data_IF_279599458579
#
_entry.id   IF_279599458579
#
_cell.length_a   1.000
_cell.length_b   1.000
_cell.length_c   1.000
_cell.angle_alpha   90.00
_cell.angle_beta   90.00
_cell.angle_gamma   90.00
#
_symmetry.space_group_name_H-M   'P 1'
#
loop_
_entity.id
_entity.type
_entity.pdbx_description
1 polymer ?
#
# COMPACT_ATOMS: atom_id res chain seq x y z
N UNK A 1 10.22 1.11 39.41
CA UNK A 1 11.12 2.02 38.90
C UNK A 1 11.93 1.10 37.44
N UNK A 2 12.17 -0.22 37.72
CA UNK A 2 12.85 -1.33 36.92
C UNK A 2 11.49 -1.11 35.75
N UNK A 3 10.23 -1.91 35.97
CA UNK A 3 9.12 -1.82 35.54
C UNK A 3 8.99 -0.40 33.96
N UNK A 4 9.01 0.72 34.77
CA UNK A 4 9.51 2.01 34.07
C UNK A 4 10.33 2.36 33.15
N UNK A 5 11.58 1.59 33.41
CA UNK A 5 12.59 1.61 32.74
C UNK A 5 12.49 0.64 31.38
N UNK A 6 11.68 -0.58 31.83
CA UNK A 6 11.79 -1.51 30.42
C UNK A 6 10.57 -1.13 29.65
N UNK A 7 9.70 0.07 29.86
CA UNK A 7 8.62 0.41 29.00
C UNK A 7 8.98 1.43 27.95
N UNK A 8 9.96 2.09 28.75
CA UNK A 8 10.25 3.53 28.12
C UNK A 8 11.78 2.90 26.96
N UNK A 9 12.56 1.80 27.09
CA UNK A 9 13.08 0.73 26.09
C UNK A 9 12.61 -0.09 25.37
N UNK A 10 10.96 -0.77 25.40
CA UNK A 10 10.55 -0.93 24.59
C UNK A 10 9.86 0.12 23.55
N UNK A 11 9.62 1.12 23.95
CA UNK A 11 9.11 2.74 23.48
C UNK A 11 9.80 3.02 22.48
N UNK A 12 11.30 3.41 22.76
CA UNK A 12 12.64 3.57 21.91
C UNK A 12 12.78 2.95 20.49
N UNK A 13 12.57 1.73 20.95
CA UNK A 13 12.90 -0.14 19.98
C UNK A 13 11.84 0.21 19.08
N UNK A 14 10.40 0.08 19.89
CA UNK A 14 9.32 0.55 18.86
C UNK A 14 9.20 1.64 17.44
N UNK A 15 9.35 3.00 18.11
CA UNK A 15 10.08 4.42 17.85
C UNK A 15 11.55 3.69 16.29
N UNK A 16 12.10 3.51 17.05
CA UNK A 16 13.23 3.35 16.01
C UNK A 16 12.84 2.51 14.97
N UNK A 17 12.10 0.99 15.32
CA UNK A 17 11.26 -0.09 14.08
C UNK A 17 10.63 0.66 13.05
N UNK A 18 9.23 1.08 13.86
CA UNK A 18 8.51 1.96 12.73
C UNK A 18 9.26 2.97 11.99
N UNK A 19 10.29 3.73 12.37
CA UNK A 19 11.20 4.55 10.97
C UNK A 19 12.04 3.72 10.37
N UNK A 20 12.24 2.20 10.81
CA UNK A 20 12.87 1.47 9.99
C UNK A 20 12.51 1.14 9.12
N UNK A 21 11.27 0.62 9.02
CA UNK A 21 9.94 -0.10 8.18
C UNK A 21 8.96 0.71 7.37
N UNK A 22 9.06 1.99 7.66
CA UNK A 22 7.86 3.24 7.33
C UNK A 22 8.39 3.31 6.21
N UNK A 23 9.24 3.11 5.16
CA UNK A 23 9.97 3.18 3.67
C UNK A 23 9.12 1.73 3.22
N UNK A 24 8.64 1.03 3.82
CA UNK A 24 7.74 -0.28 3.46
C UNK A 24 6.32 0.28 2.36
N UNK A 25 5.63 1.25 4.06
CA UNK A 25 4.71 1.74 3.71
C UNK A 25 4.58 2.81 2.30
N UNK A 26 5.61 3.43 1.80
CA UNK A 26 5.72 4.12 0.92
C UNK A 26 5.86 3.90 -0.48
N UNK A 27 6.91 2.31 -0.01
CA UNK A 27 7.36 1.71 -1.51
C UNK A 27 6.18 0.73 -2.11
N UNK A 28 5.56 0.37 -1.16
CA UNK A 28 4.03 -0.29 -1.50
C UNK A 28 2.90 0.11 -2.39
N UNK A 29 2.79 1.65 -1.48
CA UNK A 29 1.99 2.51 -2.27
C UNK A 29 2.44 3.23 -4.04
N UNK A 30 3.39 2.73 -3.89
CA UNK A 30 3.90 3.41 -4.91
C UNK A 30 4.02 2.45 -6.13
N UNK A 31 4.24 0.77 -5.83
CA UNK A 31 4.59 -0.14 -6.57
C UNK A 31 2.32 -0.06 -6.92
N UNK A 32 1.28 -0.25 -5.64
CA UNK A 32 -0.01 -0.33 -6.10
C UNK A 32 -0.03 0.90 -6.50
N UNK A 33 0.81 2.06 -7.29
CA UNK A 33 -0.11 3.04 -8.16
C UNK A 33 0.53 2.51 -9.75
N UNK A 34 1.87 1.95 -9.72
CA UNK A 34 2.39 1.37 -10.99
C UNK A 34 2.05 0.24 -11.44
N UNK A 35 1.31 -0.67 -10.75
CA UNK A 35 0.55 -1.64 -11.29
C UNK A 35 -0.68 -1.51 -11.58
N UNK A 36 -1.62 -0.26 -11.19
CA UNK A 36 -2.69 0.38 -11.70
C UNK A 36 -3.52 -0.36 -10.41
N UNK A 37 -3.41 -0.50 -9.36
CA UNK A 37 -4.23 -1.19 -8.28
C UNK A 37 -5.65 -0.72 -8.44
N UNK A 38 -5.37 0.88 -7.74
CA UNK A 38 -6.63 2.06 -7.37
C UNK A 38 -7.47 1.85 -8.83
N UNK A 39 -6.70 1.89 -9.88
CA UNK A 39 -7.42 1.45 -11.78
C UNK A 39 -8.14 0.53 -11.65
N UNK A 40 -7.64 -0.56 -11.47
CA UNK A 40 -8.11 -2.01 -11.90
C UNK A 40 -9.54 -1.74 -10.29
N UNK A 41 -9.44 -2.06 -9.43
CA UNK A 41 -10.19 -2.25 -8.37
C UNK A 41 -11.36 -0.91 -8.84
N UNK A 42 -11.33 0.56 -9.31
CA UNK A 42 -11.95 0.99 -9.61
C UNK A 42 -13.11 0.58 -11.01
N UNK A 43 -12.38 0.63 -11.47
CA UNK A 43 -12.84 -0.47 -13.23
C UNK A 43 -13.57 -1.00 -13.08
N UNK A 44 -13.71 -1.95 -11.98
CA UNK A 44 -14.27 -3.15 -11.87
C UNK A 44 -15.72 -2.93 -11.03
N UNK A 45 -16.00 -1.65 -10.62
CA UNK A 45 -17.48 -1.12 -9.97
C UNK A 45 -18.23 -1.88 -8.91
N UNK A 46 -17.43 -3.22 -7.95
CA UNK A 46 -17.56 -4.01 -7.03
C UNK A 46 -16.90 -4.40 -6.47
N UNK A 47 -16.68 -4.81 -5.09
CA UNK A 47 -16.13 -5.42 -4.33
C UNK A 47 -14.79 -6.66 -5.35
N UNK A 48 -13.85 -6.77 -5.21
CA UNK A 48 -12.83 -7.17 -6.66
C UNK A 48 -12.00 -8.58 -5.32
N UNK A 49 -12.38 -9.89 -6.14
CA UNK A 49 -11.64 -10.93 -5.47
C UNK A 49 -10.12 -10.88 -6.02
N UNK A 50 -9.36 -11.33 -4.83
CA UNK A 50 -7.85 -11.65 -5.16
C UNK A 50 -7.38 -11.83 -6.88
N UNK A 51 -8.23 -12.85 -6.91
CA UNK A 51 -7.98 -13.58 -8.35
C UNK A 51 -8.20 -13.19 -9.38
N UNK A 52 -9.30 -12.66 -9.62
CA UNK A 52 -9.71 -11.33 -10.24
C UNK A 52 -8.56 -9.78 -10.76
N UNK A 53 -8.30 -10.08 -9.56
CA UNK A 53 -7.59 -8.33 -9.09
C UNK A 53 -6.03 -8.85 -9.28
N UNK A 54 -5.79 -9.69 -9.45
CA UNK A 54 -4.32 -10.63 -9.68
C UNK A 54 -4.46 -10.53 -11.73
N UNK A 55 -5.41 -11.07 -11.88
CA UNK A 55 -6.16 -11.11 -13.87
C UNK A 55 -6.04 -10.02 -14.20
N UNK A 56 -6.18 -9.00 -13.47
CA UNK A 56 -6.56 -7.29 -14.31
C UNK A 56 -4.97 -7.01 -14.30
N UNK A 57 -4.06 -7.05 -12.94
CA UNK A 57 -2.76 -6.24 -12.95
C UNK A 57 -1.95 -7.03 -14.55
N UNK A 58 -1.34 -6.21 -14.67
CA UNK A 58 0.27 -5.81 -15.52
C UNK A 58 1.33 -6.84 -15.18
N UNK A 59 0.88 -8.10 -14.19
CA UNK A 59 1.82 -8.33 -13.17
C UNK A 59 2.70 -9.98 -13.60
N UNK A 60 3.80 -10.30 -14.27
CA UNK A 60 4.51 -11.13 -14.18
C UNK A 60 3.90 -12.60 -13.16
N UNK A 61 3.73 -13.61 -13.65
CA UNK A 61 3.08 -14.76 -13.08
C UNK A 61 4.30 -14.86 -12.28
N UNK A 62 5.03 -15.53 -12.30
CA UNK A 62 6.72 -15.33 -10.86
C UNK A 62 6.07 -14.61 -9.81
N UNK A 63 5.51 -12.80 -10.22
CA UNK A 63 5.37 -12.13 -9.43
C UNK A 63 4.23 -12.30 -8.59
N UNK A 64 2.87 -12.44 -8.98
CA UNK A 64 1.58 -12.51 -8.83
C UNK A 64 1.75 -13.09 -7.57
N UNK A 65 2.04 -14.01 -6.60
CA UNK A 65 2.49 -14.47 -5.33
C UNK A 65 3.07 -13.44 -4.39
N UNK A 66 3.06 -12.35 -4.57
CA UNK A 66 3.24 -11.30 -3.81
C UNK A 66 2.26 -9.60 -3.42
N UNK A 67 1.02 -9.95 -4.78
CA UNK A 67 0.36 -9.56 -4.46
C UNK A 67 -0.50 -9.36 -3.28
N UNK A 68 -0.83 -10.77 -2.38
CA UNK A 68 -1.68 -10.78 -1.13
C UNK A 68 -1.18 -10.07 -0.30
N UNK A 69 0.42 -10.24 -0.18
CA UNK A 69 1.53 -9.76 0.69
C UNK A 69 0.79 -7.90 0.70
N UNK A 70 1.25 -7.23 -0.66
CA UNK A 70 1.07 -6.03 -1.12
C UNK A 70 -0.21 -5.40 -0.54
N UNK A 71 -1.49 -6.02 -1.20
CA UNK A 71 -2.66 -5.89 -0.47
C UNK A 71 -2.95 -5.86 0.89
N UNK A 72 -2.25 -7.11 1.94
CA UNK A 72 -2.43 -6.79 3.38
C UNK A 72 -1.90 -5.38 3.89
N UNK A 73 -1.13 -5.60 3.46
CA UNK A 73 0.02 -4.09 3.65
C UNK A 73 -1.15 -2.52 3.32
N UNK A 74 -1.32 -2.50 2.42
CA UNK A 74 -2.18 -1.51 1.82
C UNK A 74 -3.76 -1.05 2.90
N UNK A 75 -3.89 -2.33 2.86
CA UNK A 75 -5.66 -2.83 3.37
C UNK A 75 -5.18 -2.12 5.15
N UNK A 76 -4.21 -2.56 5.63
CA UNK A 76 -3.91 -2.16 7.31
C UNK A 76 -3.58 -0.62 7.13
N UNK A 77 -2.80 -0.18 6.23
CA UNK A 77 -2.39 1.83 5.86
C UNK A 77 -3.61 2.20 5.50
N UNK A 78 -4.67 1.48 5.36
CA UNK A 78 -6.02 2.58 5.18
C UNK A 78 -6.53 2.86 3.88
N UNK A 79 -5.48 2.78 2.67
CA UNK A 79 -5.77 2.84 1.11
C UNK A 79 -6.73 1.47 0.69
N UNK A 80 -7.04 0.62 1.59
CA UNK A 80 -8.32 -0.09 0.85
C UNK A 80 -9.10 -0.89 2.05
N UNK A 81 -9.81 -1.59 1.67
CA UNK A 81 -10.59 -2.43 2.54
C UNK A 81 -10.99 -3.51 2.11
N UNK A 82 -11.58 -4.60 2.77
CA UNK A 82 -12.21 -5.35 2.63
C UNK A 82 -14.40 -5.47 2.21
N UNK A 83 -14.86 -5.76 1.93
CA UNK A 83 -16.24 -6.03 1.62
C UNK A 83 -16.91 -7.14 0.67
N UNK A 84 -17.56 -7.63 1.64
CA UNK A 84 -18.50 -8.87 0.70
C UNK A 84 -18.43 -8.40 -0.43
N UNK A 85 -18.82 -10.21 -1.45
CA UNK A 85 -18.75 -9.50 -2.69
C UNK A 85 -20.20 -9.95 -3.18
N UNK A 86 -20.80 -10.47 -2.23
CA UNK A 86 -22.28 -10.74 -2.08
C UNK A 86 -23.22 -10.65 -1.18
N UNK A 87 -24.33 -10.73 -0.75
CA UNK A 87 -24.84 -10.49 0.79
C UNK A 87 -24.59 -11.82 1.20
N UNK A 88 -24.50 -13.05 0.56
CA UNK A 88 -24.73 -14.47 0.92
C UNK A 88 -23.65 -15.04 0.99
N UNK A 89 -22.27 -14.36 0.59
CA UNK A 89 -21.27 -15.09 0.31
C UNK A 89 -19.96 -14.77 1.38
N UNK A 90 -19.38 -15.82 1.79
CA UNK A 90 -18.06 -16.04 2.52
C UNK A 90 -17.15 -15.34 2.12
N UNK A 91 -17.49 -15.26 0.61
CA UNK A 91 -15.85 -14.57 -0.10
C UNK A 91 -16.28 -12.89 0.21
N UNK A 92 -14.70 -12.37 0.62
CA UNK A 92 -14.26 -10.77 0.63
C UNK A 92 -13.37 -10.59 -0.63
N UNK A 93 -13.78 -9.27 -1.16
CA UNK A 93 -13.49 -8.55 -2.24
C UNK A 93 -12.94 -7.22 -1.80
N UNK A 94 -11.75 -6.35 -2.31
CA UNK A 94 -10.99 -5.29 -2.26
C UNK A 94 -11.68 -4.43 -3.12
N UNK A 95 -12.33 -2.97 -2.21
CA UNK A 95 -12.70 -1.36 -2.51
C UNK A 95 -11.70 -0.76 -2.37
N UNK A 96 -11.97 0.51 -2.77
CA UNK A 96 -10.96 1.78 -2.30
C UNK A 96 -11.61 2.57 -1.15
N UNK A 97 -10.86 2.93 0.11
CA UNK A 97 -11.53 4.14 0.70
C UNK A 97 -11.12 5.31 -0.17
N UNK A 98 -11.46 6.24 0.52
CA UNK A 98 -11.75 7.42 0.42
C UNK A 98 -10.06 8.12 -0.44
N UNK A 99 -8.23 7.61 0.55
CA UNK A 99 -7.90 7.35 0.15
C UNK A 99 -6.78 6.98 -1.11
N UNK A 100 -7.49 5.84 -1.01
CA UNK A 100 -7.10 4.74 -2.39
C UNK A 100 -7.83 5.89 -3.78
N UNK A 101 -8.62 6.91 -3.44
CA UNK A 101 -9.99 7.34 -5.06
C UNK A 101 -8.85 8.67 -5.58
N UNK A 102 -8.14 8.87 -4.21
CA UNK A 102 -6.91 10.59 -4.58
C UNK A 102 -6.16 9.66 -5.61
N UNK A 103 -5.56 8.36 -5.65
CA UNK A 103 -4.65 7.45 -6.13
C UNK A 103 -4.96 7.36 -8.05
N UNK A 104 -6.76 7.60 -8.26
CA UNK A 104 -7.05 7.19 -9.49
C UNK A 104 -6.41 8.21 -10.47
N UNK A 105 -6.09 7.67 -11.93
CA UNK A 105 -5.64 8.50 -13.03
C UNK A 105 -6.50 9.59 -13.43
N UNK A 106 -7.99 8.96 -13.35
CA UNK A 106 -9.30 9.91 -14.07
C UNK A 106 -9.59 10.97 -12.61
N UNK A 107 -8.57 10.91 -11.31
CA UNK A 107 -9.30 11.70 -10.45
C UNK A 107 -8.41 13.41 -10.81
N UNK A 108 -9.12 14.06 -10.84
CA UNK A 108 -8.24 15.84 -11.11
C UNK A 108 -7.44 16.55 -10.05
N UNK A 109 -7.95 16.02 -8.66
CA UNK A 109 -7.07 15.94 -7.55
C UNK A 109 -6.04 14.86 -7.24
N UNK A 110 -5.97 13.90 -8.00
CA UNK A 110 -4.88 12.80 -7.76
C UNK A 110 -3.56 13.58 -7.01
N UNK A 111 -3.06 12.33 -5.88
CA UNK A 111 -1.48 12.61 -5.37
C UNK A 111 -1.04 11.88 -6.04
N UNK A 112 -1.42 10.76 -7.24
CA UNK A 112 -0.19 9.99 -7.28
C UNK A 112 0.57 10.50 -8.46
N UNK A 113 0.75 11.35 -8.98
CA UNK A 113 1.35 11.90 -9.90
C UNK A 113 2.85 12.20 -8.59
N UNK A 114 2.21 13.07 -7.75
CA UNK A 114 3.11 13.71 -6.36
C UNK A 114 4.11 12.88 -6.04
N UNK A 115 3.30 11.71 -5.41
CA UNK A 115 3.77 10.32 -4.82
C UNK A 115 5.12 9.95 -5.38
N UNK A 116 4.48 9.79 -6.99
CA UNK A 116 5.73 8.98 -7.57
C UNK A 116 6.88 10.16 -8.04
N UNK A 117 6.82 10.99 -8.06
CA UNK A 117 7.56 12.27 -8.32
C UNK A 117 8.51 12.34 -6.83
N UNK A 118 8.24 12.25 -5.70
CA UNK A 118 8.90 11.96 -4.38
C UNK A 118 9.58 11.17 -4.29
N UNK A 119 8.72 9.92 -4.63
CA UNK A 119 10.05 8.25 -4.92
C UNK A 119 10.70 7.75 -5.87
N UNK A 120 10.50 9.29 -6.68
CA UNK A 120 11.96 8.98 -7.70
C UNK A 120 13.26 8.51 -7.18
N UNK A 121 13.88 7.99 -8.00
CA UNK A 121 14.98 7.72 -7.60
C UNK A 121 16.04 9.02 -7.51
N UNK A 122 15.64 9.72 -8.76
CA UNK A 122 16.40 11.55 -8.56
C UNK A 122 16.22 11.97 -7.41
N UNK A 123 15.32 11.82 -6.38
CA UNK A 123 14.85 12.49 -5.48
C UNK A 123 15.27 11.63 -4.32
N UNK A 124 15.73 10.18 -3.84
CA UNK A 124 15.39 9.21 -3.01
C UNK A 124 16.98 9.15 -2.73
N UNK A 125 17.92 8.84 -4.04
CA UNK A 125 18.57 8.33 -4.43
C UNK A 125 20.29 9.55 -3.32
N UNK A 126 20.26 10.54 -3.64
CA UNK A 126 21.59 11.97 -2.64
C UNK A 126 21.37 11.47 -1.18
N UNK A 127 19.78 10.60 -0.74
CA UNK A 127 19.85 10.20 0.64
C UNK A 127 20.99 9.60 1.06
N UNK A 128 21.69 8.64 0.07
CA UNK A 128 22.33 7.41 0.23
C UNK A 128 24.25 8.37 0.26
N UNK A 129 24.22 9.57 -0.34
CA UNK A 129 25.47 9.83 0.10
C UNK A 129 26.06 11.11 1.11
N UNK A 130 24.62 11.35 1.78
CA UNK A 130 25.00 12.37 2.78
C UNK A 130 25.38 12.16 3.82
N UNK A 131 26.11 10.82 4.18
CA UNK A 131 26.69 9.84 5.26
C UNK A 131 28.18 9.54 4.79
N UNK A 132 29.04 10.53 4.90
CA UNK A 132 30.45 10.28 4.34
C UNK A 132 31.11 8.66 5.11
#
# INVERSE_FOLDING_TARGET
>A
MESTMLTKLIQAQAHIWNHIFNFINSMSLKSAIQLGIPDAIHSHGRPISLSQLIAALPVHPAKARYIPGLMCILIHSGFFAKAKIEENDEEEGYVLTNASKLLLKGNPSSAAPFLLSMLDPILTEPWHYVST
#
